data_IF_901287296261
#
_entry.id   IF_901287296261
#
_cell.length_a   1.000
_cell.length_b   1.000
_cell.length_c   1.000
_cell.angle_alpha   90.00
_cell.angle_beta   90.00
_cell.angle_gamma   90.00
#
_symmetry.space_group_name_H-M   'P 1'
#
loop_
_entity.id
_entity.type
_entity.pdbx_description
1 polymer ?
#
# COMPACT_ATOMS: atom_id res chain seq x y z
N UNK A 1 2.08 13.20 17.71
CA UNK A 1 1.42 13.43 16.43
C UNK A 1 1.76 12.52 15.56
N UNK A 2 0.75 11.49 15.13
CA UNK A 2 0.94 10.42 14.30
C UNK A 2 0.29 10.58 12.56
N UNK A 3 1.25 10.88 11.37
CA UNK A 3 1.26 10.99 10.50
C UNK A 3 -0.53 10.38 9.86
N UNK A 4 -1.44 11.39 9.46
CA UNK A 4 -3.09 10.74 9.73
C UNK A 4 -2.94 10.02 8.42
N UNK A 5 -2.32 9.53 7.23
CA UNK A 5 -2.03 8.12 6.42
C UNK A 5 -0.81 7.72 6.57
N UNK A 6 -1.13 6.52 6.05
CA UNK A 6 -0.12 5.32 6.09
C UNK A 6 -0.22 4.42 4.55
N UNK A 7 0.90 4.02 4.09
CA UNK A 7 0.72 3.16 3.13
C UNK A 7 0.86 1.69 3.94
N UNK A 8 -0.27 0.45 3.56
CA UNK A 8 -0.28 -0.95 3.82
C UNK A 8 -0.37 -1.75 2.28
N UNK A 9 1.35 -2.41 2.44
CA UNK A 9 1.63 -3.19 1.39
C UNK A 9 1.55 -4.71 1.36
N UNK A 10 0.67 -5.26 0.65
CA UNK A 10 0.74 -6.99 1.19
C UNK A 10 1.53 -7.94 -0.17
N UNK A 11 2.01 -8.34 -0.23
CA UNK A 11 2.62 -9.55 -1.24
C UNK A 11 1.11 -10.69 -1.03
N UNK A 12 0.73 -10.42 -2.13
CA UNK A 12 -0.76 -11.61 -2.55
C UNK A 12 0.05 -12.73 -3.19
N UNK A 13 0.72 -12.87 -4.38
CA UNK A 13 1.18 -13.80 -5.10
C UNK A 13 2.46 -13.37 -5.20
N UNK A 14 3.73 -14.59 -5.29
CA UNK A 14 5.14 -14.66 -5.92
C UNK A 14 5.31 -15.57 -6.75
N UNK A 15 6.31 -15.61 -7.61
CA UNK A 15 6.71 -16.50 -8.58
C UNK A 15 8.46 -16.93 -8.44
N UNK A 16 8.86 -18.23 -8.86
CA UNK A 16 9.83 -18.56 -8.45
C UNK A 16 10.62 -17.85 -9.79
N UNK A 17 12.11 -16.85 -9.61
CA UNK A 17 12.66 -16.42 -10.93
C UNK A 17 14.24 -16.74 -10.30
N UNK A 18 14.85 -17.65 -10.95
CA UNK A 18 16.02 -18.22 -10.52
C UNK A 18 15.58 -18.91 -9.53
N UNK A 19 16.23 -18.54 -8.32
CA UNK A 19 16.12 -18.82 -6.60
C UNK A 19 15.28 -18.17 -6.04
N UNK A 20 15.14 -17.12 -6.49
CA UNK A 20 14.00 -16.04 -5.96
C UNK A 20 13.10 -15.80 -5.85
N UNK A 21 11.90 -15.63 -4.92
CA UNK A 21 10.53 -15.60 -4.87
C UNK A 21 10.25 -13.99 -5.58
N UNK A 22 9.65 -13.67 -6.68
CA UNK A 22 9.78 -12.09 -6.75
C UNK A 22 8.11 -12.18 -6.78
N UNK A 23 7.70 -11.06 -6.57
CA UNK A 23 6.21 -10.70 -6.27
C UNK A 23 5.71 -10.46 -7.67
N UNK A 24 4.51 -10.79 -7.45
CA UNK A 24 3.71 -10.88 -8.98
C UNK A 24 2.55 -9.95 -9.11
N UNK A 25 1.96 -10.12 -7.63
CA UNK A 25 0.37 -9.41 -7.21
C UNK A 25 0.71 -8.81 -5.93
N UNK A 26 0.54 -7.53 -6.03
CA UNK A 26 0.88 -6.73 -4.06
C UNK A 26 -0.70 -5.77 -4.46
N UNK A 27 -0.69 -6.05 -2.90
CA UNK A 27 -2.17 -5.35 -2.67
C UNK A 27 -1.42 -4.02 -1.91
N UNK A 28 -2.18 -2.93 -2.71
CA UNK A 28 -1.50 -1.26 -2.00
C UNK A 28 -2.75 -0.85 -1.31
N UNK A 29 -3.01 -0.23 0.28
CA UNK A 29 -4.30 0.42 0.74
C UNK A 29 -3.38 1.60 1.26
N UNK A 30 -3.77 2.68 1.06
CA UNK A 30 -4.16 4.24 1.54
C UNK A 30 -5.00 4.06 2.89
N UNK A 31 -4.11 4.27 4.11
CA UNK A 31 -5.29 3.60 5.22
C UNK A 31 -4.91 5.14 5.79
N UNK A 32 -5.63 5.49 6.74
CA UNK A 32 -6.13 6.60 8.04
C UNK A 32 -5.58 5.89 9.17
N UNK A 33 -4.14 6.46 10.16
CA UNK A 33 -4.07 6.25 11.44
C UNK A 33 -4.71 6.32 12.65
N UNK A 34 -5.89 6.59 12.39
CA UNK A 34 -7.02 6.25 13.34
C UNK A 34 -7.16 5.33 14.09
N UNK A 35 -6.80 5.24 15.51
CA UNK A 35 -7.21 4.42 16.56
C UNK A 35 -8.53 3.41 16.46
N UNK A 36 -9.68 4.76 16.32
CA UNK A 36 -11.07 4.79 16.73
C UNK A 36 -11.82 3.81 15.69
N UNK A 37 -10.95 3.84 14.17
CA UNK A 37 -12.10 3.43 13.03
C UNK A 37 -11.87 2.03 12.84
N UNK A 38 -12.78 0.99 12.56
CA UNK A 38 -12.36 -0.40 12.01
C UNK A 38 -11.40 -0.36 11.41
N UNK A 39 -10.92 -1.56 11.09
CA UNK A 39 -9.53 -1.85 10.08
C UNK A 39 -10.25 -1.67 8.80
N UNK A 40 -12.03 -1.94 8.48
CA UNK A 40 -12.36 -2.02 7.20
C UNK A 40 -12.19 -0.13 6.90
N UNK A 41 -13.16 0.12 7.14
CA UNK A 41 -13.00 1.97 7.70
C UNK A 41 -11.84 3.11 7.77
N UNK A 42 -10.75 2.14 8.02
CA UNK A 42 -9.53 2.96 7.74
C UNK A 42 -8.99 2.99 6.10
N UNK A 43 -9.36 1.85 4.95
CA UNK A 43 -9.18 1.85 3.99
C UNK A 43 -9.76 2.82 2.96
N UNK A 44 -8.76 3.96 2.62
CA UNK A 44 -9.65 4.98 2.11
C UNK A 44 -9.40 4.74 0.44
N UNK A 45 -8.24 3.99 -0.20
CA UNK A 45 -8.38 3.53 -1.45
C UNK A 45 -7.22 2.17 -1.75
N UNK A 46 -7.48 1.35 -2.52
CA UNK A 46 -7.05 0.27 -2.37
C UNK A 46 -6.70 -0.09 -3.95
N UNK A 47 -5.63 -0.63 -4.23
CA UNK A 47 -5.57 -1.55 -5.81
C UNK A 47 -5.03 -2.48 -5.58
N UNK A 48 -4.54 -3.67 -6.44
CA UNK A 48 -3.23 -4.48 -6.84
C UNK A 48 -2.69 -3.94 -7.72
N UNK A 49 -1.20 -4.19 -8.16
CA UNK A 49 -0.25 -4.08 -8.65
C UNK A 49 0.77 -5.47 -9.37
N UNK A 50 0.97 -5.27 -10.51
CA UNK A 50 1.89 -6.27 -11.21
C UNK A 50 3.54 -6.07 -10.49
N UNK A 51 4.15 -6.69 -9.70
CA UNK A 51 5.55 -6.58 -8.70
C UNK A 51 5.36 -5.48 -7.89
N UNK A 52 6.38 -5.30 -7.02
CA UNK A 52 6.78 -4.77 -5.98
C UNK A 52 6.82 -3.32 -6.37
N UNK A 53 7.92 -3.01 -7.12
CA UNK A 53 8.45 -1.98 -7.85
C UNK A 53 6.96 -1.01 -8.33
N UNK A 54 5.82 -1.66 -9.52
CA UNK A 54 5.18 -0.65 -9.63
C UNK A 54 4.15 -0.51 -8.31
N UNK A 55 3.99 -1.41 -7.44
CA UNK A 55 3.06 -0.51 -6.20
C UNK A 55 3.88 -0.40 -5.11
N UNK A 56 4.85 -0.16 -5.38
CA UNK A 56 5.77 0.85 -4.23
C UNK A 56 5.31 2.47 -5.07
N UNK A 57 5.60 2.33 -6.76
CA UNK A 57 5.52 3.87 -6.97
C UNK A 57 4.06 4.90 -7.00
N UNK A 58 3.18 3.70 -7.08
CA UNK A 58 2.05 4.29 -6.62
C UNK A 58 1.42 4.26 -5.42
N UNK A 59 2.27 4.15 -4.42
CA UNK A 59 1.74 4.07 -3.31
C UNK A 59 2.34 5.37 -2.68
N UNK A 60 3.86 6.17 -3.10
CA UNK A 60 4.82 6.96 -3.05
C UNK A 60 3.55 8.24 -3.46
N UNK A 61 3.77 8.20 -4.57
CA UNK A 61 2.27 9.62 -5.41
C UNK A 61 1.16 9.32 -4.48
N UNK A 62 0.70 8.48 -3.84
CA UNK A 62 -0.40 8.52 -3.38
C UNK A 62 -0.06 8.88 -1.75
N UNK A 63 0.93 8.65 -0.85
CA UNK A 63 0.98 8.86 0.73
C UNK A 63 1.27 10.60 0.19
N UNK A 64 2.67 10.83 -1.01
CA UNK A 64 2.80 12.31 -0.72
C UNK A 64 1.64 13.55 -1.07
N UNK A 65 0.75 12.83 -1.93
CA UNK A 65 -0.43 13.70 -2.18
C UNK A 65 -1.40 13.35 -0.97
N UNK A 66 -1.70 12.51 0.08
CA UNK A 66 -2.06 12.48 1.23
C UNK A 66 -2.05 13.24 2.35
N UNK A 67 -0.37 13.55 2.49
CA UNK A 67 0.07 14.36 3.16
C UNK A 67 0.23 15.72 2.82
N UNK A 68 0.43 15.84 1.57
CA UNK A 68 0.80 17.50 1.46
C UNK A 68 -0.77 17.77 0.90
N UNK A 69 -1.97 17.48 1.40
CA UNK A 69 -3.56 18.02 1.38
C UNK A 69 -3.73 18.48 2.59
N UNK A 70 -2.79 18.34 3.60
CA UNK A 70 -3.05 18.35 5.46
C UNK A 70 -2.45 19.59 6.02
#
# INVERSE_FOLDING_TARGET
MADKYIIMMQILDTKKIKDLDVATRVSVQLQLTDPDLKSRDRVVKKTEKDGLYNAMDVAAVWLDRALANN
#
